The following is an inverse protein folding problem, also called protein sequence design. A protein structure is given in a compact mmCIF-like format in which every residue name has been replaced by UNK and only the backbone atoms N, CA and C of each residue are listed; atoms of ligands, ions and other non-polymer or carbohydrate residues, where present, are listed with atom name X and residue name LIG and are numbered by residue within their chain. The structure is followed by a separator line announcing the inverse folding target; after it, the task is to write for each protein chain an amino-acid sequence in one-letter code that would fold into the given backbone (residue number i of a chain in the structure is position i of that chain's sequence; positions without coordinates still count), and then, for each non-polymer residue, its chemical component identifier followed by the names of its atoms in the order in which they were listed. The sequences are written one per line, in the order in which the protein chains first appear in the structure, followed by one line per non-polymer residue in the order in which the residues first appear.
data_IF_450259837605
#
_entry.id   IF_450259837605
#
_cell.length_a   1.000
_cell.length_b   1.000
_cell.length_c   1.000
_cell.angle_alpha   90.00
_cell.angle_beta   90.00
_cell.angle_gamma   90.00
#
_symmetry.space_group_name_H-M   'P 1'
#
loop_
_entity.id
_entity.type
_entity.pdbx_description
1 polymer ?
#
# COMPACT_ATOMS: atom_id res chain seq x y z
N UNK A 1 -11.82 8.54 -7.92
CA UNK A 1 -11.55 7.36 -7.76
C UNK A 1 -12.23 6.49 -6.76
N UNK A 2 -12.46 5.14 -7.50
CA UNK A 2 -13.11 4.38 -6.19
C UNK A 2 -11.85 3.89 -5.63
N UNK A 3 -12.23 3.98 -4.30
CA UNK A 3 -11.64 2.73 -3.32
C UNK A 3 -11.35 1.53 -3.80
N UNK A 4 -10.48 0.97 -3.09
CA UNK A 4 -10.17 -0.75 -2.74
C UNK A 4 -10.83 -1.18 -2.66
N UNK A 5 -10.69 -1.09 -1.06
CA UNK A 5 -11.77 -1.83 0.01
C UNK A 5 -11.86 -0.15 1.53
N UNK A 6 -13.56 -0.17 1.49
CA UNK A 6 -14.46 0.95 1.39
C UNK A 6 -14.80 0.07 3.05
N UNK A 7 -14.49 0.20 4.23
CA UNK A 7 -14.70 -0.08 5.67
C UNK A 7 -15.60 1.17 6.19
N UNK A 8 -17.05 0.97 6.25
CA UNK A 8 -17.66 2.73 7.08
C UNK A 8 -18.72 1.84 7.62
N UNK A 9 -19.12 3.12 8.80
CA UNK A 9 -20.29 2.42 9.79
C UNK A 9 -20.09 1.18 10.17
N UNK A 10 -19.14 0.64 10.51
CA UNK A 10 -18.65 -1.28 10.62
C UNK A 10 -17.84 -1.05 12.05
N UNK A 11 -17.96 -2.66 12.48
CA UNK A 11 -16.98 -2.53 14.05
C UNK A 11 -17.00 -3.97 13.88
N UNK A 12 -15.95 -4.09 14.44
CA UNK A 12 -15.16 -5.89 14.87
C UNK A 12 -15.15 -6.81 13.82
N UNK A 13 -14.90 -6.23 12.37
CA UNK A 13 -14.95 -7.21 11.25
C UNK A 13 -13.34 -7.59 11.00
N UNK A 14 -12.73 -8.62 10.13
CA UNK A 14 -11.40 -8.78 9.87
C UNK A 14 -11.47 -8.82 8.45
N UNK A 15 -10.98 -8.21 7.80
CA UNK A 15 -10.07 -7.98 6.63
C UNK A 15 -8.89 -8.85 6.37
N UNK A 16 -8.63 -9.78 5.77
CA UNK A 16 -7.29 -10.41 5.77
C UNK A 16 -6.90 -11.20 4.40
N UNK A 17 -5.69 -11.21 4.34
CA UNK A 17 -5.46 -12.11 3.24
C UNK A 17 -5.72 -11.43 1.45
N UNK A 18 -5.89 -10.35 1.58
CA UNK A 18 -6.54 -9.93 0.45
C UNK A 18 -5.16 -9.00 -0.34
N UNK A 19 -5.79 -9.35 -1.68
CA UNK A 19 -4.85 -8.32 -2.94
C UNK A 19 -5.44 -7.44 -3.33
N UNK A 20 -5.15 -6.19 -3.26
CA UNK A 20 -6.24 -4.81 -3.41
C UNK A 20 -4.97 -4.07 -4.51
N UNK A 21 -5.42 -3.95 -5.83
CA UNK A 21 -4.55 -2.86 -6.85
C UNK A 21 -5.40 -1.70 -7.80
N UNK A 22 -4.38 -1.02 -7.85
CA UNK A 22 -5.09 -0.06 -8.84
C UNK A 22 -5.98 0.88 -8.22
N UNK A 23 -5.92 1.58 -6.92
CA UNK A 23 -7.11 1.99 -6.03
C UNK A 23 -6.98 3.69 -6.01
N UNK A 24 -8.11 4.28 -5.79
CA UNK A 24 -7.79 5.41 -4.96
C UNK A 24 -7.06 5.65 -3.68
N UNK A 25 -7.88 5.13 -2.99
CA UNK A 25 -7.31 4.28 -1.69
C UNK A 25 -7.31 2.86 -1.84
N UNK A 26 -5.87 2.38 -0.63
CA UNK A 26 -6.09 0.88 -0.90
C UNK A 26 -7.22 0.22 0.31
N UNK A 27 -6.89 0.35 1.31
CA UNK A 27 -8.15 0.16 2.56
C UNK A 27 -8.49 1.81 3.23
N UNK A 28 -9.40 2.05 3.13
CA UNK A 28 -10.34 3.66 3.50
C UNK A 28 -11.16 3.26 4.73
N UNK A 29 -10.79 3.14 5.69
CA UNK A 29 -12.16 3.15 7.08
C UNK A 29 -12.30 4.81 7.26
N UNK A 30 -13.76 4.58 7.53
CA UNK A 30 -14.32 5.62 7.33
C UNK A 30 -15.62 5.79 8.52
N UNK A 31 -16.19 6.81 9.10
CA UNK A 31 -17.42 7.28 9.43
C UNK A 31 -17.85 6.68 10.82
N UNK A 32 -16.61 6.52 11.92
CA UNK A 32 -16.53 5.98 13.38
C UNK A 32 -16.34 4.85 12.70
N UNK A 33 -16.10 3.89 12.12
CA UNK A 33 -15.83 2.23 12.19
C UNK A 33 -15.01 2.14 13.43
N UNK A 34 -15.04 1.23 14.10
CA UNK A 34 -14.12 0.89 15.17
C UNK A 34 -13.76 -0.74 15.17
N UNK A 35 -12.40 -1.03 15.84
CA UNK A 35 -12.25 -2.53 16.09
C UNK A 35 -12.20 -3.25 14.92
N UNK A 36 -12.05 -3.21 13.93
CA UNK A 36 -11.91 -4.10 12.39
C UNK A 36 -10.24 -4.35 12.96
N UNK A 37 -9.90 -5.53 11.73
CA UNK A 37 -8.73 -6.05 12.20
C UNK A 37 -8.28 -6.07 10.74
N UNK A 38 -7.38 -5.28 10.01
CA UNK A 38 -6.80 -5.65 8.48
C UNK A 38 -5.48 -6.26 9.22
N UNK A 39 -5.43 -7.19 8.14
CA UNK A 39 -3.86 -8.36 8.28
C UNK A 39 -3.71 -8.90 7.29
N UNK A 40 -2.60 -9.18 6.77
CA UNK A 40 -2.05 -10.15 5.54
C UNK A 40 -2.28 -9.79 4.10
N UNK A 41 -2.94 -8.26 4.15
CA UNK A 41 -3.24 -7.84 2.97
C UNK A 41 -2.04 -7.11 2.31
N UNK A 42 -1.89 -7.79 0.60
CA UNK A 42 -1.30 -6.63 -0.54
C UNK A 42 -2.06 -5.56 -0.94
N UNK A 43 -1.49 -4.68 -0.85
CA UNK A 43 -1.55 -3.28 -1.04
C UNK A 43 -1.25 -2.42 -2.49
N UNK A 44 -1.28 -2.18 -3.86
CA UNK A 44 -0.86 -2.09 -5.01
C UNK A 44 -0.85 -0.83 -5.60
N UNK A 45 -0.08 -0.19 -5.64
CA UNK A 45 -0.35 0.95 -6.83
C UNK A 45 -1.28 1.82 -5.92
N UNK A 46 -1.38 2.33 -5.16
CA UNK A 46 -2.77 3.42 -4.70
C UNK A 46 -2.65 4.65 -5.60
N UNK A 47 -3.40 5.54 -5.78
CA UNK A 47 -3.44 6.89 -6.31
C UNK A 47 -3.38 7.87 -4.93
N UNK A 48 -3.66 7.86 -4.25
CA UNK A 48 -3.65 8.45 -3.39
C UNK A 48 -3.05 8.07 -1.30
N UNK A 49 -3.79 7.28 -1.16
CA UNK A 49 -2.91 6.44 0.09
C UNK A 49 -3.17 4.87 0.14
N UNK A 50 -2.04 4.15 0.51
CA UNK A 50 -2.54 2.68 1.02
C UNK A 50 -3.54 2.81 1.58
N UNK A 51 -3.39 3.67 3.26
CA UNK A 51 -4.40 2.81 3.96
C UNK A 51 -4.76 4.80 4.66
N UNK A 52 -5.71 4.60 4.37
CA UNK A 52 -6.30 6.13 5.12
C UNK A 52 -7.66 6.11 6.12
N UNK A 53 -7.68 6.80 7.32
CA UNK A 53 -8.30 6.74 8.23
C UNK A 53 -9.07 8.05 8.70
N UNK A 54 -10.42 8.05 8.92
CA UNK A 54 -11.30 9.20 8.67
C UNK A 54 -12.46 9.30 9.43
N UNK A 55 -13.14 10.54 9.60
CA UNK A 55 -14.12 10.75 10.51
C UNK A 55 -14.34 9.68 11.78
N UNK A 56 -13.43 10.00 12.70
CA UNK A 56 -13.57 9.30 14.36
C UNK A 56 -13.53 8.08 13.90
N UNK A 57 -12.99 7.66 13.06
CA UNK A 57 -12.69 5.38 13.29
C UNK A 57 -11.51 5.31 14.23
N UNK A 58 -11.80 4.70 14.84
CA UNK A 58 -11.15 4.42 16.17
C UNK A 58 -10.63 3.04 16.40
N UNK A 59 -9.70 2.46 17.27
CA UNK A 59 -9.53 1.24 17.51
C UNK A 59 -9.25 0.63 16.80
N UNK A 60 -8.69 0.66 15.17
CA UNK A 60 -8.63 -0.30 14.38
C UNK A 60 -6.95 -0.91 13.94
N UNK A 61 -7.09 -1.93 13.76
CA UNK A 61 -5.93 -2.44 13.82
C UNK A 61 -5.14 -3.22 12.40
N UNK A 62 -3.67 -2.58 11.70
CA UNK A 62 -3.67 -2.79 10.21
C UNK A 62 -2.18 -3.57 11.09
N UNK A 63 -1.91 -4.93 10.54
CA UNK A 63 -0.85 -5.47 10.87
C UNK A 63 -0.25 -6.65 9.94
N UNK A 64 0.78 -6.71 9.29
CA UNK A 64 1.54 -7.33 8.47
C UNK A 64 1.06 -7.48 7.47
N UNK A 65 0.61 -6.18 6.75
CA UNK A 65 0.07 -6.09 5.31
C UNK A 65 1.43 -5.24 4.23
N UNK A 66 1.21 -5.69 3.22
CA UNK A 66 2.67 -5.06 2.10
C UNK A 66 1.85 -4.76 1.86
N UNK A 67 2.61 -3.63 1.31
CA UNK A 67 2.21 -1.67 0.68
C UNK A 67 3.42 -1.89 -0.18
N UNK A 68 2.57 -1.61 -1.76
CA UNK A 68 4.27 -1.21 -2.57
C UNK A 68 3.81 -0.65 -3.75
N UNK A 69 3.91 0.77 -3.99
CA UNK A 69 4.10 1.71 -5.26
C UNK A 69 4.80 2.26 -5.56
N UNK A 70 5.18 2.71 -6.70
CA UNK A 70 6.04 3.20 -7.25
C UNK A 70 5.70 4.98 -6.80
N UNK A 71 4.80 5.43 -6.38
CA UNK A 71 4.30 6.66 -6.58
C UNK A 71 4.53 7.26 -4.59
N UNK A 72 4.80 7.94 -4.09
CA UNK A 72 4.62 8.24 -2.74
C UNK A 72 3.86 8.40 -2.04
N UNK A 73 2.81 8.76 -2.91
CA UNK A 73 1.60 9.01 -2.16
C UNK A 73 0.50 7.45 -2.21
N UNK A 74 0.93 6.76 -2.88
CA UNK A 74 0.38 5.44 -2.95
C UNK A 74 1.49 4.24 -2.02
N UNK A 75 2.12 5.12 -1.34
CA UNK A 75 2.63 4.52 0.26
C UNK A 75 1.91 5.12 1.28
N UNK A 76 1.56 6.29 1.38
CA UNK A 76 0.91 6.70 2.58
C UNK A 76 0.00 5.94 3.29
N UNK A 77 0.12 6.39 4.37
CA UNK A 77 -0.79 5.86 5.38
C UNK A 77 -1.04 7.13 6.46
N UNK A 78 -2.23 7.34 6.06
CA UNK A 78 -2.84 8.78 6.94
C UNK A 78 -4.42 8.48 7.59
N UNK A 79 -4.40 9.45 8.77
CA UNK A 79 -5.48 9.63 9.49
C UNK A 79 -5.65 11.08 9.84
N UNK A 80 -6.63 11.18 10.09
CA UNK A 80 -7.36 12.40 10.43
C UNK A 80 -7.35 12.63 11.94
N UNK A 81 -7.42 13.46 11.98
CA UNK A 81 -7.10 14.27 13.79
C UNK A 81 -7.89 13.58 14.87
N UNK A 82 -9.76 13.29 14.98
CA UNK A 82 -10.47 12.77 15.48
C UNK A 82 -10.83 11.15 15.26
N UNK A 83 -9.51 10.63 14.67
CA UNK A 83 -9.33 8.95 14.41
C UNK A 83 -8.13 8.49 14.96
N UNK A 84 -8.53 7.83 16.33
CA UNK A 84 -7.41 8.08 17.42
C UNK A 84 -7.22 6.77 17.63
N UNK A 85 -6.21 6.28 18.47
CA UNK A 85 -6.11 4.70 19.18
C UNK A 85 -6.05 3.67 17.78
N UNK A 86 -6.08 3.83 16.72
CA UNK A 86 -5.34 2.79 15.61
C UNK A 86 -3.76 2.58 15.47
N UNK A 87 -3.67 1.51 15.40
CA UNK A 87 -2.27 0.26 15.47
C UNK A 87 -1.70 0.18 14.18
N UNK A 88 -1.01 0.18 14.16
CA UNK A 88 -0.20 -0.23 12.80
C UNK A 88 1.30 -0.66 13.00
N UNK A 89 1.25 -2.03 12.67
CA UNK A 89 2.45 -2.94 13.27
C UNK A 89 2.58 -3.93 12.47
N UNK A 90 4.20 -4.20 12.74
CA UNK A 90 4.72 -5.01 11.25
C UNK A 90 4.22 -4.82 9.58
N UNK A 91 3.55 -3.69 9.46
CA UNK A 91 3.44 -3.59 7.79
C UNK A 91 5.08 -3.03 7.09
N UNK A 92 4.98 -3.81 6.17
CA UNK A 92 5.93 -3.72 5.07
C UNK A 92 5.73 -2.55 4.01
N UNK A 93 6.21 -1.74 3.88
CA UNK A 93 6.01 -0.55 2.87
C UNK A 93 7.75 -0.38 1.93
N UNK A 94 7.30 -0.53 0.56
CA UNK A 94 7.92 -0.94 -0.71
C UNK A 94 7.90 0.06 -1.65
N UNK A 95 8.81 0.91 -1.42
CA UNK A 95 8.67 1.49 -3.14
C UNK A 95 9.77 1.07 -4.05
N UNK A 96 8.92 0.57 -5.27
CA UNK A 96 8.96 -0.30 -6.33
C UNK A 96 10.08 0.56 -7.19
N UNK A 97 9.33 1.85 -7.38
CA UNK A 97 10.54 3.06 -8.12
C UNK A 97 11.95 3.39 -7.62
N UNK A 98 12.02 2.63 -6.24
CA UNK A 98 13.95 2.77 -6.40
C UNK A 98 14.27 2.27 -7.83
N UNK A 99 15.57 3.00 -8.10
CA UNK A 99 16.53 2.83 -9.41
C UNK A 99 17.73 1.79 -9.40
N UNK A 100 17.72 1.13 -7.91
CA UNK A 100 18.30 -0.49 -7.33
C UNK A 100 17.24 -1.54 -7.82
N UNK A 101 16.89 -1.53 -8.92
CA UNK A 101 16.43 -3.08 -9.13
C UNK A 101 17.80 -3.44 -9.93
N UNK A 102 18.65 -4.27 -8.91
CA UNK A 102 20.04 -4.66 -9.65
C UNK A 102 19.71 -5.62 -10.73
N UNK A 103 18.73 -6.03 -10.78
CA UNK A 103 18.13 -6.82 -12.23
C UNK A 103 17.86 -6.49 -13.58
N UNK A 104 17.38 -4.98 -13.23
CA UNK A 104 17.42 -4.28 -14.67
C UNK A 104 18.48 -3.92 -14.83
N UNK A 105 19.20 -3.49 -14.32
CA UNK A 105 20.37 -2.89 -14.33
C UNK A 105 21.56 -3.60 -15.01
N UNK A 106 21.47 -4.91 -14.59
CA UNK A 106 22.17 -5.78 -15.09
C UNK A 106 21.73 -6.35 -16.29
N UNK A 107 20.33 -6.12 -16.64
CA UNK A 107 20.01 -6.77 -17.82
C UNK A 107 20.34 -6.07 -18.94
N UNK A 108 20.15 -4.39 -18.74
CA UNK A 108 20.62 -3.03 -19.29
C UNK A 108 22.01 -3.45 -20.02
N UNK A 109 22.90 -3.82 -18.96
CA UNK A 109 24.50 -3.52 -19.17
C UNK A 109 24.89 -4.65 -20.07
N UNK A 110 23.87 -5.96 -20.09
CA UNK A 110 24.19 -7.02 -21.01
C UNK A 110 24.13 -6.89 -22.25
N UNK A 111 22.32 -6.33 -22.48
CA UNK A 111 22.47 -5.97 -24.03
C UNK A 111 23.27 -4.67 -24.73
N UNK A 112 24.00 -4.04 -23.57
CA UNK A 112 24.72 -3.19 -24.28
C UNK A 112 25.66 -3.30 -24.98
N UNK A 113 26.77 -4.64 -23.93
CA UNK A 113 27.63 -5.15 -24.31
C UNK A 113 27.60 -6.14 -25.43
N UNK A 114 26.21 -6.51 -26.00
CA UNK A 114 26.03 -7.39 -27.05
C UNK A 114 26.40 -6.30 -28.62
N UNK A 115 26.39 -5.01 -28.32
CA UNK A 115 26.11 -4.27 -29.43
C UNK A 115 27.54 -4.08 -30.19
N UNK A 116 28.34 -3.68 -29.09
CA UNK A 116 29.83 -3.49 -28.94
C UNK A 116 31.22 -4.31 -29.67
N UNK A 117 30.20 -5.71 -30.02
CA UNK A 117 30.82 -6.47 -30.21
C UNK A 117 30.75 -7.71 -31.49
N UNK A 118 30.34 -6.69 -32.21
CA UNK A 118 29.60 -7.54 -33.86
C UNK A 118 30.05 -6.43 -34.64
N UNK A 119 30.99 -5.49 -35.03
CA UNK A 119 31.66 -4.30 -35.63
C UNK A 119 33.29 -5.16 -36.03
N UNK A 120 33.28 -6.38 -36.84
CA UNK A 120 34.70 -6.33 -37.27
C UNK A 120 33.95 -7.62 -38.86
#
# INVERSE_FOLDING_TARGET
EAQGIFVSQSHNNQLYNNTVSTSGNGIYVNSGSTNNKMYDNTLMNSKSHAILINNGSNGNTFYSNKIVSAIKEGLEIGQDATSTNNVFSNNQVINSASPNNTIANEIQKKNNSEIDGKGH
#
